data_IF_742361885963
#
_entry.id   IF_742361885963
#
_cell.length_a   1.000
_cell.length_b   1.000
_cell.length_c   1.000
_cell.angle_alpha   90.00
_cell.angle_beta   90.00
_cell.angle_gamma   90.00
#
_symmetry.space_group_name_H-M   'P 1'
#
loop_
_entity.id
_entity.type
_entity.pdbx_description
1 polymer ?
#
# COMPACT_ATOMS: atom_id res chain seq x y z
N UNK A 1 -11.32 -9.22 -0.74
CA UNK A 1 -12.44 -8.88 -1.64
C UNK A 1 -13.21 -7.29 -0.49
N UNK A 2 -13.75 -7.75 0.43
CA UNK A 2 -14.71 -6.72 1.05
C UNK A 2 -13.75 -4.96 0.73
N UNK A 3 -12.71 -5.44 1.36
CA UNK A 3 -11.38 -4.14 1.67
C UNK A 3 -11.52 -3.73 0.28
N UNK A 4 -11.18 -3.90 -0.92
CA UNK A 4 -11.35 -3.71 -1.95
C UNK A 4 -12.03 -2.57 -2.95
N UNK A 5 -13.68 -3.28 -2.26
CA UNK A 5 -14.39 -2.12 -2.92
C UNK A 5 -14.91 -0.99 -1.96
N UNK A 6 -14.69 -1.17 -0.89
CA UNK A 6 -14.37 0.13 -0.32
C UNK A 6 -12.81 1.28 -0.92
N UNK A 7 -12.10 0.13 -1.26
CA UNK A 7 -10.75 0.85 -1.84
C UNK A 7 -11.18 1.81 -3.19
N UNK A 8 -12.48 1.61 -4.04
CA UNK A 8 -12.85 2.21 -5.00
C UNK A 8 -13.31 3.36 -4.58
N UNK A 9 -14.05 3.51 -3.53
CA UNK A 9 -14.25 4.27 -2.88
C UNK A 9 -13.91 5.48 -2.04
N UNK A 10 -12.76 5.08 -1.03
CA UNK A 10 -12.06 6.09 -0.47
C UNK A 10 -10.42 6.46 -1.50
N UNK A 11 -10.12 5.34 -1.82
CA UNK A 11 -9.00 5.89 -2.80
C UNK A 11 -9.33 7.12 -3.97
N UNK A 12 -10.88 7.19 -4.83
CA UNK A 12 -11.33 8.67 -4.98
C UNK A 12 -10.89 9.36 -4.35
N UNK A 13 -10.86 9.68 -3.24
CA UNK A 13 -11.11 11.16 -2.21
C UNK A 13 -9.50 11.40 -2.31
N UNK A 14 -8.54 10.61 -2.89
CA UNK A 14 -7.37 11.32 -3.02
C UNK A 14 -6.97 12.55 -4.24
N UNK A 15 -8.16 12.56 -4.91
CA UNK A 15 -8.17 13.57 -6.23
C UNK A 15 -9.08 15.22 -5.54
N UNK A 16 -9.68 14.73 -4.64
CA UNK A 16 -10.54 15.85 -3.91
C UNK A 16 -9.90 16.37 -3.21
N UNK A 17 -8.49 15.51 -2.16
CA UNK A 17 -8.30 16.84 -1.00
C UNK A 17 -6.47 16.21 -1.42
N UNK A 18 -6.27 17.40 -0.95
CA UNK A 18 -4.48 17.96 -0.60
C UNK A 18 -3.97 16.04 -0.06
N UNK A 19 -2.63 15.83 -0.87
CA UNK A 19 -1.98 14.51 -1.14
C UNK A 19 -1.76 14.56 0.48
N UNK A 20 -1.51 15.25 1.22
CA UNK A 20 -0.58 16.01 2.65
C UNK A 20 -2.22 15.44 3.60
N UNK A 21 -3.12 15.64 3.45
CA UNK A 21 -4.09 15.57 4.43
C UNK A 21 -4.84 14.22 3.91
N UNK A 22 -4.83 13.77 2.90
CA UNK A 22 -5.60 12.30 2.58
C UNK A 22 -3.96 11.13 3.18
N UNK A 23 -2.56 12.04 2.90
CA UNK A 23 -1.67 10.83 3.86
C UNK A 23 -1.74 10.60 5.42
N UNK A 24 -2.56 11.59 5.88
CA UNK A 24 -2.08 11.63 7.21
C UNK A 24 -3.47 11.15 7.69
N UNK A 25 -4.66 11.05 6.87
CA UNK A 25 -6.01 10.15 7.51
C UNK A 25 -5.42 8.28 7.03
N UNK A 26 -4.64 8.09 6.06
CA UNK A 26 -4.17 6.85 5.52
C UNK A 26 -3.30 6.82 6.77
N UNK A 27 -2.23 7.36 7.19
CA UNK A 27 -1.75 6.89 8.54
C UNK A 27 -2.30 6.56 9.80
N UNK A 28 -3.47 7.43 10.06
CA UNK A 28 -4.29 7.31 11.48
C UNK A 28 -5.13 5.96 11.16
N UNK A 29 -5.57 5.70 9.80
CA UNK A 29 -6.42 4.61 9.76
C UNK A 29 -5.20 3.20 10.17
N UNK A 30 -4.24 3.25 9.72
CA UNK A 30 -3.27 2.11 10.08
C UNK A 30 -3.04 2.36 10.92
N UNK A 31 -2.36 3.30 11.71
CA UNK A 31 -2.13 3.18 13.28
C UNK A 31 -3.48 2.60 14.04
N UNK A 32 -4.41 3.53 13.74
CA UNK A 32 -5.56 2.53 14.33
C UNK A 32 -5.55 0.98 14.41
N UNK A 33 -5.91 0.53 13.13
CA UNK A 33 -5.75 -0.56 12.67
C UNK A 33 -4.79 -1.78 13.01
N UNK A 34 -3.64 -1.18 13.05
CA UNK A 34 -2.12 -2.02 14.08
C UNK A 34 -2.67 -2.24 15.66
N UNK A 35 -2.97 -0.81 16.10
CA UNK A 35 -3.19 -0.46 17.82
C UNK A 35 -4.61 -2.15 18.36
N UNK A 36 -5.93 -1.74 17.04
CA UNK A 36 -6.37 -2.27 17.52
C UNK A 36 -6.52 -3.62 16.94
N UNK A 37 -5.98 -4.37 16.19
CA UNK A 37 -5.33 -5.36 16.29
C UNK A 37 -4.68 -6.21 17.10
N UNK A 38 -3.65 -5.35 18.12
CA UNK A 38 -3.22 -5.87 19.19
C UNK A 38 -4.23 -6.22 20.11
N UNK A 39 -5.49 -5.86 20.80
CA UNK A 39 -6.63 -6.00 21.22
C UNK A 39 -7.63 -7.07 21.09
N UNK A 40 -6.96 -8.12 20.00
CA UNK A 40 -8.05 -9.12 19.36
C UNK A 40 -7.87 -9.99 20.48
N UNK A 41 -9.51 -10.35 20.79
CA UNK A 41 -9.64 -11.68 21.59
C UNK A 41 -10.94 -12.61 21.06
N UNK A 42 -10.91 -12.63 20.20
CA UNK A 42 -12.08 -13.37 19.24
C UNK A 42 -12.29 -13.48 17.93
N UNK A 43 -12.25 -14.81 17.17
CA UNK A 43 -12.23 -14.52 16.16
C UNK A 43 -12.80 -13.27 14.96
N UNK A 44 -14.11 -12.69 15.54
CA UNK A 44 -14.82 -11.55 14.86
C UNK A 44 -13.83 -10.81 14.90
N UNK A 45 -13.11 -10.58 15.97
CA UNK A 45 -12.10 -9.13 15.92
C UNK A 45 -11.22 -9.17 14.99
N UNK A 46 -10.61 -10.34 14.76
CA UNK A 46 -9.50 -10.80 14.02
C UNK A 46 -9.80 -10.63 12.82
N UNK A 47 -11.22 -10.84 11.96
CA UNK A 47 -11.83 -10.65 10.81
C UNK A 47 -11.84 -9.60 10.46
N UNK A 48 -12.09 -8.56 11.57
CA UNK A 48 -12.59 -7.29 11.21
C UNK A 48 -10.65 -6.30 11.31
N UNK A 49 -10.26 -6.80 12.03
CA UNK A 49 -8.51 -6.51 12.58
C UNK A 49 -7.95 -6.54 11.09
N UNK A 50 -7.76 -7.88 10.22
CA UNK A 50 -7.48 -8.26 8.82
C UNK A 50 -7.70 -7.63 7.98
N UNK A 51 -9.03 -6.94 7.44
CA UNK A 51 -10.08 -6.49 7.03
C UNK A 51 -9.77 -4.59 6.88
N UNK A 52 -8.85 -4.16 7.97
CA UNK A 52 -8.84 -2.91 8.62
C UNK A 52 -7.34 -2.59 8.16
N UNK A 53 -6.63 -3.87 8.52
CA UNK A 53 -4.94 -3.89 7.64
C UNK A 53 -4.77 -3.95 7.01
N UNK A 54 -5.87 -4.53 6.15
CA UNK A 54 -5.72 -4.46 4.39
C UNK A 54 -5.72 -3.70 3.70
N UNK A 55 -7.12 -3.19 4.18
CA UNK A 55 -7.72 -1.85 4.00
C UNK A 55 -6.80 -0.78 3.83
N UNK A 56 -5.70 -0.50 4.96
CA UNK A 56 -5.11 0.92 5.11
C UNK A 56 -3.87 0.76 4.70
N UNK A 57 -3.34 -0.84 4.85
CA UNK A 57 -1.43 -0.71 4.71
C UNK A 57 -1.78 -1.44 3.39
N UNK A 58 -2.48 -2.42 2.87
CA UNK A 58 -2.13 -2.69 1.35
C UNK A 58 -2.80 -1.93 0.24
N UNK A 59 -4.10 -1.29 0.59
CA UNK A 59 -4.95 -0.41 -0.29
C UNK A 59 -4.61 0.84 -0.37
N UNK A 60 -5.24 1.29 1.23
CA UNK A 60 -4.71 3.18 1.37
C UNK A 60 -3.57 3.42 1.16
N UNK A 61 -2.39 3.01 1.31
CA UNK A 61 -1.22 3.20 1.67
C UNK A 61 -0.50 3.03 0.39
N UNK A 62 -0.38 1.95 -0.32
CA UNK A 62 -0.15 1.80 -1.81
C UNK A 62 -0.84 2.26 -2.79
N UNK A 63 -2.24 2.44 -2.44
CA UNK A 63 -2.45 3.74 -3.90
C UNK A 63 -2.17 5.09 -3.57
N UNK A 64 -2.00 5.50 -2.35
CA UNK A 64 -1.71 6.90 -1.70
C UNK A 64 -0.24 7.35 -2.36
N UNK A 65 1.07 5.98 -2.50
CA UNK A 65 2.22 5.79 -2.79
C UNK A 65 2.66 5.97 -4.21
N UNK A 66 1.57 5.23 -4.69
CA UNK A 66 1.51 4.75 -6.20
C UNK A 66 0.91 6.16 -7.23
N UNK A 67 -0.18 6.80 -6.58
CA UNK A 67 -0.88 7.78 -7.18
C UNK A 67 0.09 9.17 -6.88
N UNK A 68 0.77 9.49 -5.09
CA UNK A 68 1.80 10.62 -5.56
C UNK A 68 2.53 10.61 -6.48
N UNK A 69 3.48 9.10 -6.60
CA UNK A 69 4.45 9.16 -7.53
C UNK A 69 4.28 9.75 -8.73
N UNK A 70 3.25 8.86 -9.40
CA UNK A 70 2.36 8.88 -10.87
C UNK A 70 2.32 9.90 -11.33
N UNK A 71 1.91 11.38 -10.12
CA UNK A 71 1.80 12.95 -10.41
C UNK A 71 3.07 13.92 -10.33
N UNK A 72 3.96 13.46 -9.63
CA UNK A 72 5.28 14.31 -9.68
C UNK A 72 6.22 13.95 -10.60
N UNK A 73 6.52 12.60 -10.67
CA UNK A 73 7.38 12.25 -11.62
C UNK A 73 6.97 11.72 -13.49
N UNK A 74 6.25 12.38 -13.74
CA UNK A 74 5.55 11.87 -14.98
C UNK A 74 7.07 12.10 -16.56
N UNK A 75 8.25 12.49 -16.28
CA UNK A 75 9.11 12.57 -17.21
C UNK A 75 9.85 10.93 -16.72
N UNK A 76 10.04 10.30 -15.39
CA UNK A 76 10.94 9.45 -14.86
C UNK A 76 9.92 8.64 -13.95
N UNK A 77 8.61 8.38 -14.63
CA UNK A 77 7.53 7.93 -13.31
C UNK A 77 8.02 6.35 -13.74
N UNK A 78 8.60 5.35 -14.36
CA UNK A 78 8.93 4.18 -14.51
C UNK A 78 10.29 4.05 -13.82
N UNK A 79 10.93 4.93 -13.50
CA UNK A 79 12.36 4.86 -12.66
C UNK A 79 11.68 4.73 -10.85
N UNK A 80 10.69 5.91 -10.77
CA UNK A 80 10.48 6.12 -9.21
C UNK A 80 9.36 5.21 -8.94
N UNK A 81 8.28 4.54 -9.72
CA UNK A 81 7.86 3.85 -9.46
C UNK A 81 8.54 2.12 -8.80
N UNK A 82 9.30 1.80 -9.83
CA UNK A 82 10.29 0.67 -9.48
C UNK A 82 11.25 1.22 -8.04
N UNK A 83 11.80 2.29 -7.76
CA UNK A 83 12.06 2.31 -6.58
C UNK A 83 11.28 1.87 -5.85
N UNK A 84 10.20 2.22 -5.74
CA UNK A 84 8.63 2.17 -4.25
C UNK A 84 9.26 0.65 -4.58
N UNK A 85 8.53 0.09 -5.38
CA UNK A 85 8.92 -1.67 -5.72
C UNK A 85 9.59 -2.47 -5.07
N UNK A 86 10.75 -1.61 -5.07
CA UNK A 86 11.96 -2.12 -4.73
C UNK A 86 11.95 -1.96 -2.67
N UNK A 87 11.67 -0.90 -2.82
CA UNK A 87 11.16 -0.58 -1.11
C UNK A 87 10.27 -1.37 -0.35
N UNK A 88 8.92 -2.07 -1.18
CA UNK A 88 8.67 -2.88 -0.91
C UNK A 88 8.51 -4.29 -0.33
N UNK A 89 9.72 -4.71 -1.98
CA UNK A 89 10.24 -6.09 -1.62
C UNK A 89 11.15 -6.02 -0.87
N UNK A 90 12.34 -5.16 -0.18
CA UNK A 90 13.32 -5.01 1.02
C UNK A 90 12.05 -5.05 2.21
N UNK A 91 11.17 -4.24 2.32
CA UNK A 91 10.70 -4.46 3.48
C UNK A 91 9.78 -5.63 3.73
N UNK A 92 8.89 -6.94 2.58
CA UNK A 92 8.76 -7.72 2.91
C UNK A 92 9.27 -9.00 2.92
N UNK A 93 11.25 -8.65 2.35
CA UNK A 93 12.56 -9.32 3.05
C UNK A 93 12.52 -9.39 4.58
N UNK A 94 13.03 -8.16 4.88
CA UNK A 94 13.26 -7.46 6.42
C UNK A 94 12.21 -7.78 7.64
N UNK A 95 10.87 -7.07 7.21
CA UNK A 95 10.29 -7.36 8.18
C UNK A 95 9.43 -8.43 8.65
N UNK A 96 9.65 -9.55 8.14
CA UNK A 96 9.25 -10.45 8.51
C UNK A 96 10.05 -11.76 9.30
N UNK A 97 11.31 -11.58 9.14
CA UNK A 97 12.59 -11.99 10.10
C UNK A 97 12.65 -10.70 11.36
N UNK A 98 12.45 -9.77 11.40
CA UNK A 98 12.83 -8.81 12.40
C UNK A 98 11.21 -8.72 13.54
N UNK A 99 9.89 -9.28 13.18
CA UNK A 99 9.34 -9.17 13.87
C UNK A 99 9.28 -10.49 14.13
N UNK A 100 9.68 -11.72 13.54
CA UNK A 100 10.30 -13.10 13.93
C UNK A 100 10.38 -13.44 15.55
N UNK A 101 11.78 -12.11 15.77
CA UNK A 101 12.70 -12.47 16.43
C UNK A 101 11.75 -11.69 17.47
N UNK A 102 11.26 -10.40 17.38
CA UNK A 102 10.35 -9.93 18.29
C UNK A 102 9.61 -10.61 18.92
N UNK A 103 8.55 -11.81 18.16
CA UNK A 103 7.71 -12.50 18.76
C UNK A 103 8.63 -13.82 19.78
N UNK A 104 9.52 -14.12 20.07
CA UNK A 104 10.58 -14.79 20.56
C UNK A 104 10.56 -14.17 21.77
N UNK A 105 10.32 -12.60 21.97
CA UNK A 105 11.73 -11.60 23.21
C UNK A 105 9.95 -11.31 23.88
N UNK A 106 9.15 -10.71 23.22
CA UNK A 106 7.89 -10.09 23.52
C UNK A 106 6.50 -10.75 22.86
N UNK A 107 5.70 -11.24 23.82
CA UNK A 107 3.78 -10.99 23.24
C UNK A 107 3.63 -10.09 21.76
N UNK A 108 3.01 -11.07 21.31
CA UNK A 108 2.70 -10.53 20.07
C UNK A 108 1.89 -9.59 19.86
N UNK A 109 1.19 -9.11 20.83
CA UNK A 109 0.51 -8.35 21.26
C UNK A 109 1.41 -6.32 21.46
N UNK A 110 2.22 -7.30 22.36
CA UNK A 110 3.19 -6.00 22.51
C UNK A 110 4.48 -5.72 21.59
N UNK A 111 4.20 -6.45 20.38
CA UNK A 111 4.67 -6.24 19.33
C UNK A 111 4.05 -5.57 18.13
N UNK A 112 2.68 -6.04 18.14
CA UNK A 112 1.88 -4.69 17.05
C UNK A 112 1.29 -3.53 17.83
N UNK A 113 1.74 -3.32 19.22
CA UNK A 113 1.83 -1.96 19.42
C UNK A 113 3.15 -1.46 19.46
N UNK A 114 3.89 -1.36 19.78
CA UNK A 114 5.60 -1.02 19.13
C UNK A 114 5.19 -0.86 17.42
N UNK A 115 4.57 -1.54 16.46
CA UNK A 115 4.71 -1.18 15.42
C UNK A 115 3.44 -0.26 14.97
N UNK A 116 2.42 0.13 16.04
CA UNK A 116 1.52 1.08 15.95
C UNK A 116 2.03 2.35 16.66
N UNK A 117 2.81 2.60 17.94
CA UNK A 117 3.91 3.42 18.27
C UNK A 117 4.82 4.21 17.08
N UNK A 118 5.64 2.93 16.04
CA UNK A 118 6.49 3.31 14.96
C UNK A 118 5.65 4.25 13.79
N UNK A 119 4.77 3.51 13.08
CA UNK A 119 3.68 3.90 12.58
C UNK A 119 3.56 5.55 12.80
N UNK A 120 2.93 5.91 13.99
CA UNK A 120 2.55 7.42 14.35
C UNK A 120 3.62 8.09 14.79
N UNK A 121 4.84 7.64 15.19
CA UNK A 121 6.14 8.36 15.27
C UNK A 121 6.92 8.90 14.06
N UNK A 122 6.81 7.43 13.02
CA UNK A 122 8.14 7.80 11.83
C UNK A 122 7.34 8.00 10.59
N UNK A 123 6.57 7.48 10.18
CA UNK A 123 5.56 8.05 8.85
C UNK A 123 5.12 9.51 8.92
N UNK A 124 4.46 10.38 10.07
CA UNK A 124 3.98 11.63 9.53
C UNK A 124 5.51 12.23 9.82
N UNK A 125 6.46 11.82 10.36
CA UNK A 125 7.96 12.89 10.02
C UNK A 125 8.51 12.30 8.79
N UNK A 126 8.72 11.03 8.32
CA UNK A 126 8.80 11.14 6.66
C UNK A 126 8.00 11.79 5.56
N UNK A 127 7.21 11.73 5.64
CA UNK A 127 6.14 12.33 5.19
C UNK A 127 6.28 14.18 4.39
N UNK A 128 6.13 14.71 6.16
CA UNK A 128 6.32 15.85 6.29
C UNK A 128 7.93 16.34 5.73
N UNK A 129 8.94 15.92 5.71
CA UNK A 129 9.67 16.09 5.32
C UNK A 129 9.83 16.11 3.97
N UNK A 130 9.61 14.70 3.50
CA UNK A 130 9.32 14.61 1.88
C UNK A 130 8.45 15.50 1.43
N UNK A 131 7.89 15.93 1.90
CA UNK A 131 6.45 16.69 1.01
C UNK A 131 7.28 18.32 1.21
N UNK A 132 8.00 18.60 2.06
CA UNK A 132 8.56 19.85 2.56
C UNK A 132 9.74 20.11 1.39
N UNK A 133 10.34 19.08 1.26
CA UNK A 133 11.73 19.09 0.60
C UNK A 133 11.51 19.27 -0.81
N UNK A 134 10.45 18.78 -1.49
CA UNK A 134 9.88 18.68 -2.83
C UNK A 134 8.89 20.09 -2.85
N UNK A 135 8.92 21.00 -2.42
CA UNK A 135 7.72 21.97 -2.77
C UNK A 135 6.28 21.65 -3.25
N UNK A 136 5.90 20.84 -3.07
CA UNK A 136 4.94 20.03 -3.98
C UNK A 136 3.99 21.15 -4.44
N UNK A 137 3.53 21.99 -3.20
CA UNK A 137 2.58 23.36 -3.96
C UNK A 137 2.78 23.95 -5.17
N UNK A 138 4.17 24.09 -5.54
CA UNK A 138 5.07 25.04 -6.13
C UNK A 138 4.85 24.17 -7.70
N UNK A 139 5.13 23.04 -7.64
CA UNK A 139 5.38 21.83 -8.80
C UNK A 139 4.05 21.51 -9.33
N UNK A 140 3.34 21.29 -8.59
CA UNK A 140 1.56 21.36 -8.89
C UNK A 140 1.02 22.37 -9.55
N UNK A 141 1.47 23.97 -9.29
CA UNK A 141 1.07 24.77 -10.13
C UNK A 141 1.96 24.58 -11.39
N UNK A 142 3.32 24.31 -11.30
CA UNK A 142 4.32 24.43 -12.09
C UNK A 142 3.95 23.02 -13.22
N UNK A 143 3.44 22.40 -13.23
CA UNK A 143 3.22 21.26 -13.91
C UNK A 143 1.55 21.06 -14.80
N UNK A 144 1.31 22.66 -14.93
CA UNK A 144 0.48 22.70 -16.15
C UNK A 144 1.26 23.48 -16.81
N UNK A 145 1.81 22.60 -18.05
CA UNK A 145 2.87 23.88 -18.53
C UNK A 145 1.73 23.74 -19.72
N UNK A 146 2.73 25.38 -20.21
CA UNK A 146 1.70 25.96 -20.92
C UNK A 146 2.11 25.07 -22.67
N UNK A 147 2.27 23.75 -22.59
CA UNK A 147 1.52 22.91 -23.87
C UNK A 147 0.78 22.76 -24.07
N UNK A 148 0.83 23.15 -25.56
CA UNK A 148 -0.34 22.93 -26.39
C UNK A 148 -1.13 21.85 -25.65
N UNK A 149 -2.17 21.97 -25.02
CA UNK A 149 -3.54 21.23 -24.32
C UNK A 149 -3.41 20.14 -25.67
N UNK A 150 -2.96 18.99 -25.68
CA UNK A 150 -3.37 18.15 -26.33
C UNK A 150 -4.31 17.49 -25.35
N UNK A 151 -4.96 17.44 -26.01
CA UNK A 151 -6.62 17.00 -24.92
C UNK A 151 -6.48 15.56 -24.87
N UNK A 152 -5.76 15.36 -23.77
CA UNK A 152 -5.71 13.46 -23.15
C UNK A 152 -7.26 13.64 -23.09
N UNK A 153 -7.62 12.48 -23.54
CA UNK A 153 -9.41 12.22 -23.56
C UNK A 153 -8.91 11.25 -22.14
N UNK A 154 -10.10 12.49 -21.19
CA UNK A 154 -9.99 11.87 -19.52
C UNK A 154 -11.14 10.41 -19.98
N UNK A 155 -10.64 9.66 -19.67
CA UNK A 155 -11.87 8.34 -19.71
C UNK A 155 -12.40 8.03 -18.43
N UNK A 156 -14.04 7.79 -18.72
CA UNK A 156 -14.70 7.75 -17.89
C UNK A 156 -14.59 6.35 -17.53
N UNK A 157 -15.41 5.85 -16.17
CA UNK A 157 -15.01 4.21 -15.38
C UNK A 157 -15.78 3.27 -16.73
N UNK A 158 -17.08 4.31 -17.19
CA UNK A 158 -18.06 3.10 -17.92
C UNK A 158 -17.12 3.10 -19.64
N UNK A 159 -16.59 4.23 -19.89
CA UNK A 159 -15.56 3.69 -21.13
C UNK A 159 -13.79 2.82 -20.76
N UNK A 160 -13.91 2.97 -19.99
CA UNK A 160 -12.71 2.00 -19.39
C UNK A 160 -12.97 0.69 -19.19
N UNK A 161 -14.48 0.09 -18.85
CA UNK A 161 -15.13 -1.30 -18.47
C UNK A 161 -15.47 -1.44 -19.94
N UNK A 162 -16.01 -0.72 -21.02
CA UNK A 162 -15.93 -0.89 -22.28
C UNK A 162 -14.79 -1.54 -23.23
N UNK A 163 -13.63 -1.34 -22.90
CA UNK A 163 -12.29 -1.05 -23.42
C UNK A 163 -11.59 -2.86 -23.42
N UNK A 164 -11.59 -3.92 -24.24
CA UNK A 164 -11.12 -5.02 -24.19
C UNK A 164 -9.60 -4.52 -23.55
N UNK A 165 -9.13 -4.02 -23.64
CA UNK A 165 -6.97 -3.80 -23.34
C UNK A 165 -7.45 -3.65 -21.95
N UNK A 166 -8.81 -2.42 -20.96
CA UNK A 166 -8.34 -2.83 -19.70
C UNK A 166 -8.59 -3.93 -19.25
N UNK A 167 -9.23 -5.64 -19.75
CA UNK A 167 -9.42 -6.74 -18.86
C UNK A 167 -8.08 -7.59 -19.42
N UNK A 168 -7.67 -7.25 -20.31
CA UNK A 168 -5.95 -7.46 -20.73
C UNK A 168 -5.01 -7.09 -19.98
N UNK A 169 -4.76 -5.64 -19.59
CA UNK A 169 -3.96 -5.97 -18.37
C UNK A 169 -4.30 -5.88 -17.00
N UNK A 170 -5.49 -6.05 -16.67
CA UNK A 170 -6.01 -6.60 -15.30
C UNK A 170 -5.61 -7.88 -15.15
N UNK A 171 -5.91 -8.86 -16.75
CA UNK A 171 -5.57 -10.06 -16.50
C UNK A 171 -4.02 -10.35 -16.15
N UNK A 172 -2.83 -9.59 -16.74
CA UNK A 172 -1.49 -9.72 -16.48
C UNK A 172 -1.11 -9.34 -15.42
N UNK A 173 -1.78 -8.08 -14.93
CA UNK A 173 -1.94 -7.72 -13.21
C UNK A 173 -1.89 -8.86 -12.07
N UNK A 174 -3.33 -9.88 -12.50
CA UNK A 174 -3.65 -10.46 -11.53
C UNK A 174 -2.25 -11.83 -11.48
N UNK A 175 -2.02 -12.11 -12.50
CA UNK A 175 -0.58 -13.37 -12.58
C UNK A 175 -0.21 -13.38 -11.52
N UNK A 176 0.90 -12.21 -11.28
CA UNK A 176 1.63 -11.89 -10.16
C UNK A 176 1.28 -12.18 -8.89
N UNK A 177 0.34 -11.87 -8.37
CA UNK A 177 0.19 -11.75 -6.67
C UNK A 177 -0.83 -13.04 -6.91
N UNK A 178 -1.18 -13.85 -7.80
CA UNK A 178 -1.76 -15.07 -7.60
C UNK A 178 -0.26 -16.24 -7.46
N UNK A 179 0.46 -16.20 -8.39
CA UNK A 179 1.55 -17.20 -8.01
C UNK A 179 2.08 -16.57 -6.66
N UNK A 180 2.48 -15.03 -6.20
CA UNK A 180 3.12 -15.31 -4.96
C UNK A 180 2.27 -15.71 -3.94
N UNK A 181 0.98 -15.58 -3.84
CA UNK A 181 0.35 -15.96 -3.03
C UNK A 181 0.15 -17.58 -2.83
N UNK A 182 -0.04 -18.06 -4.05
CA UNK A 182 0.37 -19.64 -4.43
C UNK A 182 1.34 -20.03 -3.51
N UNK A 183 2.61 -19.43 -4.01
CA UNK A 183 3.84 -19.77 -2.92
C UNK A 183 3.70 -19.65 -1.96
N UNK A 184 3.34 -18.45 -1.16
CA UNK A 184 3.74 -18.10 -0.30
C UNK A 184 2.47 -19.58 1.22
N UNK A 185 1.46 -19.52 0.40
CA UNK A 185 0.33 -20.43 1.56
C UNK A 185 0.86 -21.95 1.02
N UNK A 186 1.08 -22.09 0.35
CA UNK A 186 1.86 -23.59 -0.04
C UNK A 186 3.37 -24.12 0.11
N UNK A 187 4.01 -23.22 0.58
CA UNK A 187 5.30 -22.92 1.13
C UNK A 187 5.81 -23.85 2.11
N UNK A 188 5.16 -24.20 3.26
CA UNK A 188 4.82 -25.42 4.62
C UNK A 188 4.77 -26.57 3.74
N UNK A 189 3.62 -26.51 2.99
CA UNK A 189 3.16 -28.07 2.07
C UNK A 189 4.59 -28.30 1.11
N UNK A 190 5.57 -27.70 0.88
CA UNK A 190 6.26 -28.01 -0.39
C UNK A 190 7.62 -28.38 0.27
N UNK A 191 8.20 -27.64 1.52
CA UNK A 191 9.06 -27.55 2.36
C UNK A 191 8.85 -29.32 2.86
N UNK A 192 7.79 -29.55 3.90
CA UNK A 192 7.25 -31.02 4.25
C UNK A 192 7.59 -31.87 2.88
N UNK A 193 7.21 -31.56 1.63
CA UNK A 193 7.50 -32.83 1.01
C UNK A 193 8.67 -32.78 0.27
N UNK A 194 9.29 -31.75 0.03
CA UNK A 194 10.79 -32.18 -0.27
C UNK A 194 11.85 -32.36 1.13
N UNK A 195 11.53 -32.63 1.83
CA UNK A 195 12.02 -33.20 3.28
C UNK A 195 13.33 -31.92 3.43
N UNK A 196 12.81 -30.85 3.37
CA UNK A 196 13.86 -29.60 3.42
C UNK A 196 13.62 -29.34 5.23
N UNK A 197 14.60 -29.54 5.75
CA UNK A 197 14.84 -28.89 7.01
C UNK A 197 14.50 -27.54 7.22
N UNK A 198 13.41 -27.11 7.70
CA UNK A 198 13.35 -25.45 7.41
C UNK A 198 13.84 -24.92 8.98
N UNK A 199 14.93 -24.37 8.52
CA UNK A 199 15.97 -23.69 9.71
C UNK A 199 15.19 -21.89 10.46
#
# INVERSE_FOLDING_TARGET
ICSSLLLIWLGKKIDDYKILNYSFFVIALLFFSSLAFSFINSIYFLVIGIFLMRLSGQGLMSHASTTTISRFFDKSRGRALSTVWFGLSTAEFILPVLTTYFFVIYSWRTVWQGIAILIILFLPFVILNTIKSINLDSREKDSRPNIKIVKIKSWTRREVIKDYRFYIVSLNMLAMPWMATGIFVYQSFISDSKMWDVY
#
